data_IF_304278663057
#
_entry.id   IF_304278663057
#
_cell.length_a   1.000
_cell.length_b   1.000
_cell.length_c   1.000
_cell.angle_alpha   90.00
_cell.angle_beta   90.00
_cell.angle_gamma   90.00
#
_symmetry.space_group_name_H-M   'P 1'
#
loop_
_entity.id
_entity.type
_entity.pdbx_description
1 polymer ?
#
# COMPACT_ATOMS: atom_id res chain seq x y z
N UNK A 1 4.02 5.05 -14.54
CA UNK A 1 4.65 4.31 -14.28
C UNK A 1 3.77 2.48 -14.65
N UNK A 2 2.92 2.61 -13.82
CA UNK A 2 2.39 1.26 -13.68
C UNK A 2 1.79 0.84 -15.02
N UNK A 3 1.41 1.73 -16.04
CA UNK A 3 1.41 1.36 -17.60
C UNK A 3 2.31 1.00 -18.06
N UNK A 4 3.82 1.49 -17.77
CA UNK A 4 4.72 0.96 -18.74
C UNK A 4 5.36 -0.23 -18.29
N UNK A 5 4.77 -0.77 -17.52
CA UNK A 5 5.32 -2.21 -16.24
C UNK A 5 4.81 -3.16 -16.00
N UNK A 6 3.34 -3.06 -16.22
CA UNK A 6 1.94 -3.89 -15.63
C UNK A 6 1.87 -4.83 -17.06
N UNK A 7 1.83 -5.97 -16.58
CA UNK A 7 1.47 -7.11 -17.88
C UNK A 7 0.28 -6.96 -18.38
N UNK A 8 0.45 -7.41 -19.49
CA UNK A 8 -0.61 -7.12 -20.58
C UNK A 8 -1.88 -7.82 -20.05
N UNK A 9 -2.02 -9.08 -19.09
CA UNK A 9 -2.78 -9.76 -18.25
C UNK A 9 -3.45 -8.41 -17.21
N UNK A 10 -2.75 -7.82 -16.61
CA UNK A 10 -3.21 -6.92 -15.42
C UNK A 10 -4.19 -5.89 -15.68
N UNK A 11 -5.32 -6.43 -15.52
CA UNK A 11 -6.43 -5.88 -15.83
C UNK A 11 -6.62 -4.38 -15.29
N UNK A 12 -7.43 -3.50 -15.70
CA UNK A 12 -7.33 -1.94 -14.69
C UNK A 12 -7.75 -1.96 -13.24
N UNK A 13 -8.24 -2.74 -12.92
CA UNK A 13 -9.03 -2.85 -11.66
C UNK A 13 -7.28 -3.24 -10.84
N UNK A 14 -7.07 -4.02 -11.32
CA UNK A 14 -5.28 -4.67 -10.66
C UNK A 14 -4.56 -3.51 -10.75
N UNK A 15 -4.54 -2.66 -11.94
CA UNK A 15 -3.89 -1.74 -11.92
C UNK A 15 -3.75 -0.40 -11.07
N UNK A 16 -4.97 -0.37 -10.90
CA UNK A 16 -5.32 0.68 -9.72
C UNK A 16 -5.04 -0.02 -8.19
N UNK A 17 -5.13 -1.31 -7.83
CA UNK A 17 -4.72 -1.80 -6.85
C UNK A 17 -3.14 -1.88 -6.99
N UNK A 18 -2.58 -2.14 -7.85
CA UNK A 18 -0.67 -1.65 -7.44
C UNK A 18 -0.88 -0.40 -7.60
N UNK A 19 -1.15 0.47 -7.83
CA UNK A 19 -0.89 1.87 -7.56
C UNK A 19 -1.21 2.06 -5.69
N UNK A 20 -1.74 1.78 -5.62
CA UNK A 20 -2.64 1.80 -3.93
C UNK A 20 -1.23 0.89 -3.32
N UNK A 21 -0.64 -0.37 -3.43
CA UNK A 21 -0.18 -0.71 -3.03
C UNK A 21 1.61 -0.78 -3.09
N UNK A 22 1.52 0.27 -4.05
CA UNK A 22 2.89 1.14 -3.95
C UNK A 22 2.96 2.34 -2.80
N UNK A 23 1.51 2.81 -2.72
CA UNK A 23 1.73 3.88 -1.86
C UNK A 23 1.61 3.36 -0.68
N UNK A 24 1.39 2.18 -0.37
CA UNK A 24 1.17 1.40 0.87
C UNK A 24 2.69 1.59 1.50
N UNK A 25 3.87 1.37 1.07
CA UNK A 25 4.92 0.75 1.31
C UNK A 25 5.27 2.48 2.09
N UNK A 26 5.10 3.41 1.80
CA UNK A 26 5.41 4.73 1.70
C UNK A 26 4.63 5.38 2.81
N UNK A 27 3.15 4.70 2.77
CA UNK A 27 1.92 5.33 4.16
C UNK A 27 2.32 4.52 5.18
N UNK A 28 2.69 3.53 4.94
CA UNK A 28 2.93 2.34 6.42
C UNK A 28 4.43 2.37 6.36
N UNK A 29 5.01 2.99 6.27
CA UNK A 29 6.51 2.97 6.32
C UNK A 29 6.92 4.35 7.48
N UNK A 30 8.04 3.76 8.25
CA UNK A 30 8.69 4.86 9.63
C UNK A 30 8.75 6.06 8.99
N UNK A 31 9.49 6.21 7.69
CA UNK A 31 9.79 7.40 7.24
C UNK A 31 8.55 8.44 7.12
N UNK A 32 9.01 9.77 6.37
CA UNK A 32 8.18 10.97 6.64
C UNK A 32 7.51 10.36 4.82
N UNK A 33 6.58 10.46 5.33
CA UNK A 33 5.50 10.37 4.02
C UNK A 33 5.83 11.30 2.90
N UNK A 34 5.81 11.51 1.66
CA UNK A 34 6.16 12.29 0.74
C UNK A 34 5.14 12.12 -0.70
N UNK A 35 4.21 12.19 -1.39
CA UNK A 35 3.62 12.30 -2.85
C UNK A 35 3.24 13.34 -3.57
N UNK A 36 3.40 12.78 -4.40
CA UNK A 36 2.85 13.49 -5.74
C UNK A 36 0.89 14.04 -5.68
N UNK A 37 0.26 15.36 -5.83
CA UNK A 37 -0.40 15.46 -5.88
C UNK A 37 -1.71 15.34 -7.10
N UNK A 38 -2.21 14.37 -6.64
CA UNK A 38 -2.93 13.64 -7.88
C UNK A 38 -2.87 12.17 -8.02
N UNK A 39 -2.01 11.44 -7.17
CA UNK A 39 -1.63 10.56 -6.47
C UNK A 39 -2.42 9.05 -6.55
N UNK A 40 -3.70 9.77 -5.77
CA UNK A 40 -4.86 9.98 -5.25
C UNK A 40 -6.01 9.12 -6.44
N UNK A 41 -5.17 10.24 -7.22
CA UNK A 41 -6.70 10.15 -8.82
C UNK A 41 -5.95 9.95 -9.78
N UNK A 42 -5.29 8.69 -9.82
CA UNK A 42 -4.21 7.61 -10.85
C UNK A 42 -3.40 8.90 -11.85
N UNK A 43 -2.97 10.07 -11.38
CA UNK A 43 -2.81 11.27 -12.16
C UNK A 43 -1.44 10.71 -13.13
N UNK A 44 -2.09 10.66 -14.16
CA UNK A 44 -1.28 10.97 -15.90
C UNK A 44 -0.81 12.24 -16.08
N UNK A 45 0.69 12.02 -16.90
CA UNK A 45 1.16 13.56 -17.58
C UNK A 45 1.45 13.02 -18.83
N UNK A 46 0.42 11.53 -19.60
CA UNK A 46 -0.03 10.93 -20.52
C UNK A 46 1.71 10.69 -21.30
N UNK A 47 2.26 9.76 -20.27
CA UNK A 47 3.82 9.40 -19.87
C UNK A 47 4.71 9.85 -20.44
N UNK A 48 4.38 11.55 -20.21
CA UNK A 48 5.70 13.01 -20.23
C UNK A 48 6.45 12.55 -18.43
N UNK A 49 7.67 12.33 -19.34
CA UNK A 49 8.92 12.62 -17.95
C UNK A 49 8.93 13.33 -17.26
N UNK A 50 9.40 14.63 -18.05
CA UNK A 50 10.02 15.27 -17.28
C UNK A 50 8.75 17.27 -17.83
N UNK A 51 8.11 17.29 -17.17
CA UNK A 51 6.74 17.81 -17.35
C UNK A 51 6.53 19.85 -16.99
N UNK A 52 7.92 20.30 -16.78
CA UNK A 52 8.11 21.87 -16.34
C UNK A 52 7.56 23.03 -17.06
N UNK A 53 7.72 22.40 -18.35
CA UNK A 53 7.11 23.38 -19.51
C UNK A 53 6.18 22.77 -20.36
N UNK A 54 5.18 21.32 -19.99
CA UNK A 54 4.45 20.98 -20.80
C UNK A 54 3.21 21.49 -21.04
N UNK A 55 2.93 22.85 -20.07
CA UNK A 55 1.41 23.43 -19.95
C UNK A 55 0.55 22.83 -19.42
N UNK A 56 -0.32 23.54 -19.44
CA UNK A 56 -2.01 22.78 -18.33
C UNK A 56 -2.11 21.58 -19.16
N UNK A 57 -1.84 21.09 -20.27
CA UNK A 57 -2.20 20.28 -21.05
C UNK A 57 -2.00 18.46 -20.12
N UNK A 58 -0.80 18.49 -20.59
CA UNK A 58 -0.32 16.67 -19.67
C UNK A 58 -0.31 17.45 -18.47
N UNK A 59 -0.21 18.58 -17.79
CA UNK A 59 -0.10 18.48 -16.28
C UNK A 59 -1.93 18.63 -15.24
N UNK A 60 -2.56 18.88 -15.88
CA UNK A 60 -4.01 18.52 -15.74
C UNK A 60 -4.31 17.20 -14.57
N UNK A 61 -4.90 17.77 -13.40
CA UNK A 61 -5.81 17.02 -12.60
C UNK A 61 -7.19 17.54 -12.37
N UNK A 62 -7.92 16.20 -12.50
CA UNK A 62 -9.49 16.86 -12.82
C UNK A 62 -10.31 15.94 -11.29
N UNK A 63 -10.21 17.27 -10.46
CA UNK A 63 -10.53 17.69 -9.47
C UNK A 63 -12.38 17.41 -9.88
N UNK A 64 -13.17 17.29 -10.81
CA UNK A 64 -14.36 16.47 -11.15
C UNK A 64 -14.42 14.91 -11.61
N UNK A 65 -13.12 14.51 -11.37
CA UNK A 65 -13.23 12.98 -11.72
C UNK A 65 -13.52 12.68 -13.05
N UNK A 66 -13.44 12.94 -14.21
CA UNK A 66 -14.09 12.41 -15.48
C UNK A 66 -12.96 11.73 -15.95
N UNK A 67 -11.89 11.90 -15.65
CA UNK A 67 -10.52 10.98 -16.08
C UNK A 67 -9.20 11.39 -15.39
N UNK A 68 -8.46 10.44 -15.37
CA UNK A 68 -7.58 10.57 -14.73
C UNK A 68 -5.61 11.70 -15.60
N UNK A 69 -6.53 12.00 -17.01
CA UNK A 69 -5.33 12.92 -17.70
C UNK A 69 -4.25 11.75 -18.67
N UNK A 70 -4.83 10.49 -18.41
CA UNK A 70 -3.79 9.18 -19.45
C UNK A 70 -4.64 9.32 -21.08
N UNK A 71 -3.67 9.09 -21.95
CA UNK A 71 -4.02 9.41 -23.24
C UNK A 71 -4.22 10.59 -24.03
N UNK A 72 -4.24 11.79 -23.59
CA UNK A 72 -4.65 13.02 -23.99
C UNK A 72 -3.63 13.60 -25.19
N UNK A 73 -2.94 12.38 -25.75
CA UNK A 73 -1.68 12.69 -26.38
C UNK A 73 -0.32 12.30 -26.39
N UNK A 74 0.68 11.83 -27.66
CA UNK A 74 2.12 11.87 -27.07
C UNK A 74 2.80 12.64 -26.40
N UNK A 75 3.75 12.27 -25.41
CA UNK A 75 4.21 13.61 -24.88
C UNK A 75 5.59 14.37 -25.71
N UNK A 76 5.87 15.25 -25.39
CA UNK A 76 7.00 16.07 -26.13
C UNK A 76 8.46 14.94 -26.47
N UNK A 77 8.12 15.21 -27.84
CA UNK A 77 9.38 14.72 -28.89
C UNK A 77 10.85 14.95 -28.10
N UNK A 78 11.17 15.83 -28.04
CA UNK A 78 12.18 16.62 -27.90
C UNK A 78 12.99 15.44 -26.57
N UNK A 79 12.29 14.75 -25.49
CA UNK A 79 12.74 14.43 -23.98
C UNK A 79 11.89 13.18 -24.34
N UNK A 80 10.83 12.52 -24.71
CA UNK A 80 10.20 11.50 -24.52
C UNK A 80 9.98 10.74 -26.24
N UNK A 81 10.73 11.44 -26.80
CA UNK A 81 10.38 10.72 -28.39
C UNK A 81 10.87 9.20 -28.63
N UNK A 82 12.05 9.07 -27.85
CA UNK A 82 12.43 7.88 -28.14
C UNK A 82 11.86 6.92 -27.30
N UNK A 83 10.50 6.90 -26.68
CA UNK A 83 9.95 5.86 -26.42
C UNK A 83 8.63 5.84 -26.69
N UNK A 84 8.26 6.25 -27.60
CA UNK A 84 6.92 6.21 -28.53
C UNK A 84 6.87 5.17 -29.13
N UNK A 85 7.86 4.30 -29.60
CA UNK A 85 7.49 3.05 -29.86
C UNK A 85 7.19 2.05 -28.54
N UNK A 86 7.55 1.92 -27.35
CA UNK A 86 7.05 1.90 -26.27
C UNK A 86 5.92 2.18 -25.81
N UNK A 87 5.58 3.50 -25.30
CA UNK A 87 4.09 3.63 -25.62
C UNK A 87 3.14 3.14 -25.90
N UNK A 88 3.49 3.20 -27.70
CA UNK A 88 2.34 2.72 -28.75
C UNK A 88 2.17 1.14 -28.19
N UNK A 89 3.24 0.34 -27.97
CA UNK A 89 2.65 -0.92 -27.42
C UNK A 89 1.90 -0.94 -26.14
N UNK A 90 1.83 0.14 -25.30
CA UNK A 90 1.28 -0.48 -23.96
C UNK A 90 -0.10 0.50 -23.29
N UNK A 91 0.24 1.55 -23.71
CA UNK A 91 -1.23 2.62 -23.62
C UNK A 91 -2.49 2.24 -23.68
N UNK A 92 -3.12 1.47 -24.77
CA UNK A 92 -3.86 0.99 -24.74
C UNK A 92 -4.24 -0.56 -24.45
N UNK A 93 -3.55 -1.10 -23.67
CA UNK A 93 -3.78 -2.47 -22.98
C UNK A 93 -4.83 -2.83 -21.92
N UNK A 94 -5.16 -1.27 -21.36
CA UNK A 94 -6.61 -1.38 -20.68
C UNK A 94 -6.98 0.11 -20.99
N UNK A 95 -8.48 0.10 -20.03
CA UNK A 95 -9.28 0.91 -20.12
C UNK A 95 -8.67 2.29 -19.65
N UNK A 96 -8.84 3.91 -19.86
CA UNK A 96 -8.35 4.89 -19.09
C UNK A 96 -9.26 4.77 -18.32
N UNK A 97 -8.65 5.01 -17.03
CA UNK A 97 -9.49 5.70 -15.33
C UNK A 97 -10.33 6.13 -16.20
N UNK A 98 -11.67 6.15 -15.24
CA UNK A 98 -12.47 7.43 -15.45
C UNK A 98 -13.33 7.40 -13.67
N UNK A 99 -14.35 7.87 -13.36
CA UNK A 99 -15.02 8.00 -11.71
C UNK A 99 -14.97 7.52 -11.11
N UNK A 100 -15.77 6.36 -11.87
CA UNK A 100 -15.11 4.76 -10.45
C UNK A 100 -14.11 4.18 -10.24
N UNK A 101 -13.02 4.44 -10.97
CA UNK A 101 -11.69 4.07 -10.70
C UNK A 101 -10.75 5.18 -9.89
N UNK A 102 -10.82 6.27 -10.40
CA UNK A 102 -10.92 7.83 -9.25
C UNK A 102 -11.14 7.53 -7.97
N UNK A 103 -12.46 7.11 -8.12
CA UNK A 103 -13.14 7.42 -6.59
C UNK A 103 -13.00 5.97 -5.59
N UNK A 104 -12.72 4.91 -6.24
CA UNK A 104 -11.77 3.95 -5.60
C UNK A 104 -10.41 3.80 -5.26
N UNK A 105 -9.75 4.58 -5.97
CA UNK A 105 -8.17 5.04 -6.05
C UNK A 105 -8.16 6.10 -4.05
N UNK A 106 -9.06 7.07 -4.68
CA UNK A 106 -9.20 8.40 -3.66
C UNK A 106 -9.48 7.32 -2.31
N UNK A 107 -10.67 6.31 -2.26
CA UNK A 107 -10.96 5.60 -0.74
C UNK A 107 -9.45 4.91 -0.67
N UNK A 108 -8.92 4.17 -1.03
CA UNK A 108 -7.60 3.30 -0.93
C UNK A 108 -6.68 4.25 -0.43
N UNK A 109 -6.36 5.54 -0.68
CA UNK A 109 -5.54 6.67 -0.27
C UNK A 109 -5.98 6.87 0.74
N UNK A 110 -7.39 7.30 1.16
CA UNK A 110 -7.87 7.92 2.52
C UNK A 110 -7.08 6.59 3.55
N UNK A 111 -7.88 5.36 3.32
CA UNK A 111 -7.64 4.34 3.90
C UNK A 111 -5.97 4.25 4.52
N UNK A 112 -4.80 4.58 3.77
CA UNK A 112 -3.82 4.49 4.45
C UNK A 112 -3.23 5.70 4.70
N UNK A 113 -3.80 6.84 4.48
CA UNK A 113 -2.94 7.94 5.47
C UNK A 113 -4.01 7.81 6.56
N UNK A 114 -5.34 6.90 6.97
CA UNK A 114 -6.42 7.49 8.42
C UNK A 114 -5.12 6.21 9.12
N UNK A 115 -4.54 4.76 8.08
CA UNK A 115 -4.32 3.86 9.00
C UNK A 115 -2.75 4.20 9.53
N UNK A 116 -1.92 5.07 8.81
CA UNK A 116 -0.92 5.67 9.18
C UNK A 116 -1.03 6.78 10.41
N UNK A 117 -1.81 7.33 10.83
CA UNK A 117 -2.00 8.39 11.77
C UNK A 117 -2.88 7.55 13.03
N UNK A 118 -3.71 5.53 12.62
CA UNK A 118 -4.27 5.97 13.70
C UNK A 118 -3.18 4.91 14.91
N UNK A 119 -2.22 4.78 15.01
CA UNK A 119 -0.89 4.34 16.22
C UNK A 119 0.18 5.36 15.95
N UNK A 120 0.70 5.73 17.35
CA UNK A 120 2.15 6.29 16.99
C UNK A 120 3.36 5.28 16.77
N UNK A 121 2.70 3.66 16.19
CA UNK A 121 3.71 2.86 16.01
C UNK A 121 4.21 2.96 14.95
N UNK A 122 3.37 3.43 13.70
CA UNK A 122 3.64 3.74 12.64
C UNK A 122 4.88 5.02 12.17
N UNK A 123 5.26 5.93 13.54
CA UNK A 123 5.98 7.04 13.22
C UNK A 123 6.55 7.29 14.52
N UNK A 124 7.37 6.47 14.79
CA UNK A 124 8.17 6.49 16.22
C UNK A 124 9.09 7.25 16.42
N UNK A 125 9.68 7.64 14.85
CA UNK A 125 10.44 9.18 15.04
C UNK A 125 11.80 9.28 15.04
N UNK A 126 12.46 8.26 16.31
CA UNK A 126 13.69 8.02 17.20
C UNK A 126 14.07 6.76 15.99
N UNK A 127 15.05 6.56 15.44
CA UNK A 127 15.70 5.32 14.96
C UNK A 127 16.30 4.36 15.83
N UNK A 128 16.73 4.45 17.26
CA UNK A 128 16.54 3.46 18.51
C UNK A 128 15.34 2.69 18.63
N UNK A 129 14.13 3.52 18.90
CA UNK A 129 12.94 3.22 19.32
C UNK A 129 12.53 2.39 17.85
N UNK A 130 12.75 2.44 16.89
CA UNK A 130 12.56 2.29 15.37
C UNK A 130 13.10 0.30 15.71
N UNK A 131 14.45 0.63 15.68
CA UNK A 131 15.54 -0.40 15.74
C UNK A 131 15.11 -1.86 16.68
N UNK A 132 14.21 -1.28 17.79
CA UNK A 132 14.17 -2.14 18.85
C UNK A 132 12.53 -2.76 18.69
N UNK A 133 11.51 -1.75 17.87
CA UNK A 133 10.25 -2.43 17.60
C UNK A 133 9.74 -3.17 16.21
N UNK A 134 10.22 -2.95 15.11
CA UNK A 134 10.15 -3.30 14.02
C UNK A 134 11.06 -4.08 13.24
N UNK A 135 10.21 -5.10 12.92
CA UNK A 135 11.32 -6.56 12.19
C UNK A 135 10.24 -6.73 11.20
N UNK A 136 10.93 -7.53 10.04
CA UNK A 136 10.05 -8.01 9.29
C UNK A 136 10.40 -9.75 9.13
N UNK A 137 9.29 -10.36 8.32
CA UNK A 137 8.87 -11.75 8.55
C UNK A 137 8.82 -12.15 6.66
N UNK A 138 8.71 -13.10 6.70
CA UNK A 138 8.96 -13.76 5.52
C UNK A 138 10.32 -13.13 4.63
N UNK A 139 11.53 -13.14 5.20
CA UNK A 139 13.18 -13.09 4.54
C UNK A 139 13.44 -13.73 4.17
N UNK A 140 14.90 -13.92 3.69
CA UNK A 140 15.69 -14.90 3.62
C UNK A 140 15.17 -15.50 1.90
N UNK A 141 16.61 -16.82 1.82
CA UNK A 141 16.02 -17.38 0.38
C UNK A 141 14.84 -17.78 0.05
N UNK A 142 14.02 -18.05 1.27
CA UNK A 142 12.63 -19.33 0.83
C UNK A 142 11.98 -18.19 1.15
N UNK A 143 11.85 -17.01 1.16
CA UNK A 143 10.98 -15.92 1.21
C UNK A 143 10.20 -16.00 -0.06
N UNK A 144 8.62 -16.20 0.24
CA UNK A 144 7.91 -15.34 -1.41
C UNK A 144 7.75 -14.31 -1.69
N UNK A 145 7.89 -14.10 -3.15
CA UNK A 145 8.16 -12.47 -3.77
C UNK A 145 6.98 -11.86 -3.66
N UNK A 146 7.24 -10.65 -3.57
CA UNK A 146 6.14 -9.48 -3.44
C UNK A 146 5.24 -9.78 -2.36
N UNK A 147 5.69 -10.49 -1.31
CA UNK A 147 5.04 -10.17 -0.27
C UNK A 147 5.82 -9.41 0.89
N UNK A 148 5.45 -8.48 1.53
CA UNK A 148 5.85 -7.59 2.96
C UNK A 148 5.45 -7.73 4.04
N UNK A 149 5.91 -8.31 4.91
CA UNK A 149 5.20 -8.62 6.43
C UNK A 149 6.55 -7.66 7.18
N UNK A 150 6.03 -6.78 8.17
CA UNK A 150 6.58 -5.67 8.77
C UNK A 150 5.84 -5.73 10.23
N UNK A 151 6.54 -6.50 11.14
CA UNK A 151 5.85 -6.42 12.75
C UNK A 151 6.27 -4.99 13.21
N UNK A 152 5.33 -4.19 14.14
CA UNK A 152 6.02 -3.31 15.15
C UNK A 152 5.56 -3.80 16.57
N UNK A 153 6.26 -3.86 17.33
CA UNK A 153 6.32 -4.00 18.73
C UNK A 153 5.62 -3.46 19.22
N UNK A 154 4.84 -3.33 20.30
CA UNK A 154 4.02 -2.51 21.49
C UNK A 154 4.42 -3.27 22.70
N UNK A 155 4.52 -4.58 23.00
CA UNK A 155 4.83 -5.46 24.12
C UNK A 155 5.88 -4.73 24.91
N UNK A 156 6.12 -5.33 26.03
CA UNK A 156 6.99 -5.49 27.64
C UNK A 156 8.62 -5.60 27.06
N UNK A 157 8.69 -6.63 26.10
CA UNK A 157 10.61 -6.13 25.61
C UNK A 157 10.75 -4.80 24.99
N UNK A 158 9.93 -4.46 24.10
CA UNK A 158 9.79 -3.22 23.64
C UNK A 158 9.81 -1.80 24.78
N UNK A 159 9.85 -2.27 25.65
CA UNK A 159 9.31 -1.03 26.87
C UNK A 159 8.32 -0.78 27.11
N UNK A 160 7.97 0.40 27.79
CA UNK A 160 6.64 1.38 27.77
C UNK A 160 5.87 1.16 26.95
N UNK A 161 4.67 0.64 26.58
CA UNK A 161 3.72 1.00 25.65
C UNK A 161 3.44 2.36 25.45
N UNK A 162 3.59 2.51 23.98
CA UNK A 162 3.06 3.64 23.09
C UNK A 162 1.66 3.85 22.58
N UNK A 163 0.62 2.80 22.20
CA UNK A 163 -0.28 2.63 21.91
C UNK A 163 -1.35 1.74 23.04
N UNK A 164 -2.05 2.12 23.99
CA UNK A 164 -2.74 1.53 24.77
C UNK A 164 -3.69 0.67 24.26
N UNK A 165 -4.50 0.85 23.39
CA UNK A 165 -5.03 -0.52 22.22
C UNK A 165 -4.48 -1.62 22.00
N UNK A 166 -3.42 -2.17 21.73
CA UNK A 166 -2.16 -2.25 21.04
C UNK A 166 -1.26 -2.71 21.63
N UNK A 167 -1.14 -4.24 21.63
CA UNK A 167 0.68 -4.91 21.98
C UNK A 167 0.95 -4.44 20.77
N UNK A 168 0.86 -4.63 19.46
CA UNK A 168 1.69 -4.46 18.35
C UNK A 168 0.74 -4.61 16.93
N UNK A 169 1.71 -4.23 16.06
CA UNK A 169 0.75 -4.01 15.04
C UNK A 169 1.68 -5.18 13.30
N UNK A 170 0.81 -5.76 12.45
CA UNK A 170 1.26 -6.18 11.64
C UNK A 170 0.84 -5.49 10.09
N UNK A 171 1.34 -5.28 9.72
CA UNK A 171 1.76 -4.44 7.76
C UNK A 171 1.82 -5.92 7.42
N UNK A 172 0.70 -6.15 6.36
CA UNK A 172 0.99 -6.75 5.52
C UNK A 172 0.60 -6.53 3.87
N UNK A 173 1.71 -6.40 2.93
CA UNK A 173 1.28 -5.97 1.37
C UNK A 173 1.59 -7.14 0.44
N UNK A 174 0.57 -7.60 0.15
CA UNK A 174 0.82 -8.32 -0.75
C UNK A 174 0.78 -8.23 -2.45
N UNK A 175 1.80 -7.71 -3.39
CA UNK A 175 2.18 -7.40 -4.06
C UNK A 175 2.19 -8.18 -5.43
N UNK A 176 1.77 -9.13 -5.09
CA UNK A 176 1.60 -10.54 -6.10
C UNK A 176 0.17 -11.20 -6.44
N UNK A 177 0.18 -11.11 -7.63
CA UNK A 177 -1.19 -11.95 -8.76
C UNK A 177 -2.01 -12.88 -8.00
N UNK A 178 -1.18 -13.81 -6.63
CA UNK A 178 -1.79 -14.98 -5.85
C UNK A 178 -2.03 -14.22 -4.50
N UNK A 179 -3.03 -15.31 -3.90
CA UNK A 179 -3.19 -15.18 -2.82
C UNK A 179 -2.17 -15.61 -1.85
N UNK A 180 -1.95 -15.05 -0.71
CA UNK A 180 -0.83 -15.63 0.05
C UNK A 180 -1.51 -15.97 1.70
N UNK A 181 -0.85 -17.25 2.18
CA UNK A 181 -1.38 -17.32 3.90
C UNK A 181 0.19 -17.33 4.62
N UNK A 182 -0.27 -16.72 5.46
CA UNK A 182 0.45 -16.35 6.88
C UNK A 182 0.62 -17.12 7.88
N UNK A 183 1.18 -17.92 8.27
CA UNK A 183 1.20 -18.55 9.63
C UNK A 183 2.21 -18.33 10.76
N UNK A 184 3.15 -17.18 10.62
CA UNK A 184 3.89 -16.91 11.64
C UNK A 184 3.24 -16.10 12.72
N UNK A 185 1.84 -16.01 12.78
CA UNK A 185 1.36 -15.59 13.72
C UNK A 185 0.21 -16.42 14.38
N UNK A 186 -0.30 -17.52 13.64
CA UNK A 186 -1.06 -18.40 14.76
C UNK A 186 -1.12 -18.55 16.20
N UNK A 187 -2.07 -18.27 16.68
CA UNK A 187 -2.23 -18.23 18.30
C UNK A 187 -2.46 -16.67 18.93
N UNK A 188 -1.72 -15.67 17.84
CA UNK A 188 -1.63 -14.17 18.19
C UNK A 188 -2.76 -13.41 18.44
N UNK A 189 -4.11 -14.31 18.12
CA UNK A 189 -5.19 -13.46 17.94
C UNK A 189 -5.90 -11.86 17.19
N UNK A 190 -5.02 -12.07 16.43
CA UNK A 190 -4.58 -10.46 15.15
C UNK A 190 -5.74 -10.18 15.10
N UNK A 191 -6.78 -9.26 14.48
CA UNK A 191 -7.64 -8.12 14.17
C UNK A 191 -7.42 -7.74 13.22
N UNK A 192 -8.17 -7.43 12.18
CA UNK A 192 -8.26 -6.21 11.08
C UNK A 192 -8.18 -5.15 11.63
N UNK A 193 -7.73 -3.76 11.14
CA UNK A 193 -8.18 -3.24 11.66
C UNK A 193 -9.55 -1.96 11.51
N UNK A 194 -9.86 -1.55 12.65
CA UNK A 194 -11.48 -1.01 12.50
C UNK A 194 -11.55 -0.11 11.21
N UNK A 195 -10.56 0.67 10.84
CA UNK A 195 -10.59 1.66 9.38
C UNK A 195 -11.04 0.72 8.26
N UNK A 196 -10.30 -0.62 8.18
CA UNK A 196 -10.36 -1.29 6.85
C UNK A 196 -11.54 -2.12 7.36
N UNK A 197 -12.11 -2.25 7.98
CA UNK A 197 -13.18 -3.17 8.70
C UNK A 197 -14.64 -2.11 8.28
N UNK A 198 -14.31 -0.86 8.57
CA UNK A 198 -15.06 0.27 8.31
C UNK A 198 -15.65 0.24 7.00
N UNK A 199 -14.06 0.23 6.20
CA UNK A 199 -14.27 0.05 4.28
C UNK A 199 -15.15 -0.81 4.04
N UNK A 200 -15.12 -2.16 4.45
CA UNK A 200 -15.95 -3.21 3.91
C UNK A 200 -15.21 -3.86 2.74
N UNK A 201 -16.10 -3.29 1.27
CA UNK A 201 -15.86 -4.08 0.04
C UNK A 201 -14.61 -2.94 -0.79
N UNK A 202 -14.79 -1.85 -0.25
CA UNK A 202 -14.19 -0.59 -0.52
C UNK A 202 -12.59 -0.75 0.01
N UNK A 203 -12.42 -1.56 0.83
CA UNK A 203 -11.00 -2.05 1.95
C UNK A 203 -10.09 -2.43 0.82
N UNK A 204 -8.82 -1.64 0.92
CA UNK A 204 -7.64 -2.49 0.52
C UNK A 204 -6.97 -3.91 1.26
N UNK A 205 -7.71 -4.16 2.42
CA UNK A 205 -7.93 -5.56 2.95
C UNK A 205 -9.05 -6.12 2.48
N UNK A 206 -10.40 -6.13 1.16
CA UNK A 206 -11.60 -6.89 1.06
C UNK A 206 -10.72 -7.97 0.88
N UNK A 207 -11.83 -9.31 1.71
CA UNK A 207 -11.59 -10.66 1.15
C UNK A 207 -10.34 -11.37 1.87
N UNK A 208 -9.55 -10.09 2.52
CA UNK A 208 -8.81 -10.97 4.15
C UNK A 208 -9.43 -11.69 4.89
N UNK A 209 -8.74 -12.90 5.12
CA UNK A 209 -9.66 -14.03 6.01
C UNK A 209 -8.69 -14.13 7.03
N UNK A 210 -9.25 -14.39 8.53
CA UNK A 210 -8.20 -14.49 9.17
C UNK A 210 -8.83 -15.96 9.97
N UNK A 211 -8.69 -16.98 9.85
CA UNK A 211 -8.77 -18.20 10.84
C UNK A 211 -8.73 -18.39 11.76
N UNK A 212 -9.86 -19.23 12.89
CA UNK A 212 -9.94 -19.80 13.84
C UNK A 212 -8.63 -20.73 14.41
N UNK A 213 -7.51 -20.51 13.83
CA UNK A 213 -6.33 -20.94 14.27
C UNK A 213 -5.39 -20.29 13.85
N UNK A 214 -5.65 -19.19 13.61
CA UNK A 214 -4.44 -17.69 13.45
C UNK A 214 -4.53 -17.67 12.01
N UNK A 215 -4.18 -18.39 11.52
CA UNK A 215 -3.90 -18.29 9.61
C UNK A 215 -4.73 -16.78 8.81
N UNK A 216 -3.75 -16.23 8.51
CA UNK A 216 -4.15 -15.00 7.76
C UNK A 216 -4.03 -15.29 5.88
N UNK A 217 -5.27 -15.62 5.49
CA UNK A 217 -5.38 -15.37 4.06
C UNK A 217 -5.40 -14.03 3.13
N UNK A 218 -4.14 -13.25 2.61
CA UNK A 218 -4.49 -12.08 1.89
C UNK A 218 -4.74 -12.42 0.10
N UNK A 219 -5.38 -11.70 -0.29
CA UNK A 219 -6.36 -12.00 -1.47
C UNK A 219 -4.52 -11.14 -2.54
N UNK A 220 -4.67 -11.10 -3.70
CA UNK A 220 -3.93 -10.48 -4.38
C UNK A 220 -4.30 -9.56 -4.82
N UNK A 221 -2.76 -8.43 -4.69
CA UNK A 221 -2.97 -6.84 -4.50
C UNK A 221 -3.63 -6.50 -3.47
N UNK A 222 -3.18 -7.12 -2.31
CA UNK A 222 -4.28 -6.57 -0.97
C UNK A 222 -2.91 -6.12 0.18
N UNK A 223 -3.26 -5.19 1.04
CA UNK A 223 -3.18 -4.70 2.39
C UNK A 223 -3.86 -4.11 3.36
N UNK A 224 -3.29 -5.25 4.45
CA UNK A 224 -3.89 -5.15 5.89
C UNK A 224 -2.89 -4.80 6.35
N UNK A 225 -3.64 -4.37 7.51
CA UNK A 225 -3.08 -3.96 9.23
C UNK A 225 -3.84 -4.44 10.34
N UNK A 226 -3.04 -5.23 10.45
CA UNK A 226 -3.84 -6.37 11.77
C UNK A 226 -3.29 -6.11 13.15
N UNK A 227 -4.29 -6.14 14.03
CA UNK A 227 -3.87 -5.47 15.30
C UNK A 227 -4.05 -6.44 16.09
N UNK A 228 -2.69 -6.50 16.91
CA UNK A 228 -2.56 -7.34 18.63
C UNK A 228 -3.87 -6.56 19.36
N UNK A 229 -4.63 -6.69 19.68
CA UNK A 229 -5.25 -6.15 20.57
C UNK A 229 -4.69 -6.39 22.18
N UNK A 230 -4.71 -4.73 22.90
CA UNK A 230 -4.31 -5.17 24.29
C UNK A 230 -5.03 -5.22 24.92
N UNK A 231 -4.38 -5.89 26.40
CA UNK A 231 -5.87 -6.37 27.25
C UNK A 231 -5.88 -5.66 28.28
N UNK A 232 -6.15 -6.12 29.61
CA UNK A 232 -5.99 -5.37 30.63
C UNK A 232 -4.64 -4.67 31.32
N UNK A 233 -3.49 -5.20 30.44
CA UNK A 233 -2.25 -5.04 31.14
C UNK A 233 -1.72 -5.23 29.49
N UNK A 234 -0.40 -4.29 29.40
CA UNK A 234 0.67 -4.14 28.32
C UNK A 234 1.17 -6.08 28.17
N UNK A 235 0.62 -6.53 26.47
CA UNK A 235 1.27 -8.16 26.72
C UNK A 235 2.49 -8.38 26.38
N UNK A 236 2.92 -9.13 25.80
CA UNK A 236 4.14 -9.89 25.12
C UNK A 236 4.21 -9.19 23.57
N UNK A 237 3.77 -8.77 22.69
CA UNK A 237 3.96 -7.79 21.90
C UNK A 237 3.77 -8.81 20.67
N UNK A 238 4.72 -8.38 20.20
CA UNK A 238 5.79 -8.94 18.68
C UNK A 238 6.83 -8.90 18.55
N UNK A 239 7.83 -9.25 19.30
CA UNK A 239 9.18 -9.09 19.89
C UNK A 239 10.05 -9.02 18.72
N UNK A 240 11.37 -8.09 18.24
CA UNK A 240 12.20 -8.17 17.39
C UNK A 240 12.78 -9.62 17.37
N UNK A 241 13.21 -10.18 16.46
CA UNK A 241 13.69 -11.36 16.43
C UNK A 241 15.29 -11.14 16.60
N UNK A 242 16.14 -11.77 17.44
CA UNK A 242 17.86 -11.79 17.88
C UNK A 242 17.99 -12.00 16.35
N UNK A 243 18.91 -11.29 15.80
CA UNK A 243 20.10 -11.48 14.17
C UNK A 243 21.38 -11.31 14.57
#
# INVERSE_FOLDING_TARGET
MISYKAAQEADLNTRVRMQAVSLATVMLGQGIAFDQQGSELLRSKSFTRDSYDSGDWFNRVDYAMQDNNFNVGMPRSSDDGSNYDLISRVKEMVATPGEPELQQMTAFYQELTQLRKSSPLFTLGDGSAVMKRVDFRNTGADSLAGLLIMTIDDGVQAGASLDGRVDGLVVAINAAPESRTLHDFNGENLQLSAIQQAAGEGSLANGVEIAADGAITLPAWSVAVLEKPQGDAQGAGLPVSSK
#
